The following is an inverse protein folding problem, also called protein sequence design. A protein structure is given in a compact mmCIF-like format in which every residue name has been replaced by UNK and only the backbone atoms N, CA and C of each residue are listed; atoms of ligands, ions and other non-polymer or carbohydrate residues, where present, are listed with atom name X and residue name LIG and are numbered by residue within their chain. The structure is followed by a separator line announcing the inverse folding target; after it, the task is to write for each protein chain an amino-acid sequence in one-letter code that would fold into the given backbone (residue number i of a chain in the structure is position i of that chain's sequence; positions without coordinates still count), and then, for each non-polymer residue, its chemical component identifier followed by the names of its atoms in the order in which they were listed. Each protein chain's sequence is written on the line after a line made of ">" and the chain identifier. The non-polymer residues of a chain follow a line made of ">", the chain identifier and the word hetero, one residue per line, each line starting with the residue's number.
data_IF_851897313593
#
_entry.id   IF_851897313593
#
_cell.length_a   1.000
_cell.length_b   1.000
_cell.length_c   1.000
_cell.angle_alpha   90.00
_cell.angle_beta   90.00
_cell.angle_gamma   90.00
#
_symmetry.space_group_name_H-M   'P 1'
#
loop_
_entity.id
_entity.type
_entity.pdbx_description
1 polymer ?
#
# COMPACT_ATOMS: atom_id res chain seq x y z
N UNK A 1 11.84 9.21 -10.12
CA UNK A 1 10.92 8.78 -11.21
C UNK A 1 11.23 9.50 -12.78
N UNK A 2 11.34 9.36 -14.00
CA UNK A 2 11.91 9.93 -15.43
C UNK A 2 11.36 11.30 -14.68
N UNK A 3 12.88 12.21 -15.20
CA UNK A 3 12.15 13.69 -15.10
C UNK A 3 11.63 14.56 -16.55
N UNK A 4 11.59 13.51 -17.61
CA UNK A 4 10.86 13.80 -18.77
C UNK A 4 9.75 13.23 -19.51
N UNK A 5 8.66 13.55 -20.15
CA UNK A 5 7.52 12.97 -20.48
C UNK A 5 7.95 11.40 -21.36
N UNK A 6 7.42 10.30 -21.47
CA UNK A 6 7.60 9.15 -21.44
C UNK A 6 6.38 8.45 -22.40
N UNK A 7 6.12 7.36 -23.20
CA UNK A 7 5.26 6.50 -23.08
C UNK A 7 5.41 5.22 -22.23
N UNK A 8 5.01 4.72 -22.06
CA UNK A 8 5.23 3.17 -20.84
C UNK A 8 4.58 2.82 -19.90
N UNK A 9 4.99 2.46 -19.02
CA UNK A 9 4.15 1.82 -17.77
C UNK A 9 4.99 2.35 -16.59
N UNK A 10 4.46 2.73 -15.98
CA UNK A 10 4.60 2.99 -14.31
C UNK A 10 4.09 1.96 -13.31
N UNK A 11 4.92 1.34 -12.52
CA UNK A 11 4.43 0.06 -11.25
C UNK A 11 5.32 0.55 -10.41
N UNK A 12 3.94 0.73 -9.28
CA UNK A 12 4.33 0.98 -7.96
C UNK A 12 3.81 -0.40 -7.13
N UNK A 13 4.94 -0.86 -6.49
CA UNK A 13 4.62 -2.39 -6.01
C UNK A 13 5.48 -2.29 -4.25
N UNK A 14 4.30 -2.07 -3.12
CA UNK A 14 4.32 -1.95 -1.92
C UNK A 14 4.97 -0.45 -1.43
N UNK A 15 4.95 0.75 -2.67
CA UNK A 15 5.21 1.67 -2.10
C UNK A 15 4.42 2.77 -1.64
N UNK A 16 3.15 2.99 -1.75
CA UNK A 16 2.66 4.22 -1.77
C UNK A 16 2.31 4.34 0.01
N UNK A 17 1.90 2.86 0.63
CA UNK A 17 2.45 2.73 1.57
C UNK A 17 3.07 3.22 2.43
N UNK A 18 4.48 3.30 2.54
CA UNK A 18 5.67 3.85 2.74
C UNK A 18 5.43 5.18 2.10
N UNK A 19 4.73 5.96 1.71
CA UNK A 19 4.77 7.75 1.82
C UNK A 19 4.48 8.05 3.02
N UNK A 20 5.47 9.03 3.29
CA UNK A 20 4.72 9.97 4.58
C UNK A 20 2.94 10.71 4.40
N UNK A 21 3.18 10.38 5.64
CA UNK A 21 1.43 11.01 5.97
C UNK A 21 1.17 11.57 6.85
N UNK A 22 0.16 12.91 7.25
CA UNK A 22 -0.28 13.25 8.24
C UNK A 22 -1.17 13.21 8.89
N UNK A 23 -1.24 12.77 10.47
CA UNK A 23 -1.99 12.06 11.44
C UNK A 23 -3.39 12.72 11.93
N UNK A 24 -3.91 12.58 11.71
CA UNK A 24 -5.40 13.77 12.36
C UNK A 24 -5.82 12.53 13.37
N UNK A 25 -6.12 13.47 14.80
CA UNK A 25 -6.94 12.40 15.88
C UNK A 25 -7.91 13.60 16.42
N UNK A 26 -9.18 12.19 16.34
CA UNK A 26 -10.65 13.63 16.92
C UNK A 26 -10.57 13.41 17.90
N UNK A 27 -10.08 14.71 19.31
CA UNK A 27 -10.44 14.99 20.64
C UNK A 27 -11.16 16.11 20.60
N UNK A 28 -12.70 15.97 20.51
CA UNK A 28 -13.42 17.16 20.42
C UNK A 28 -13.90 18.58 19.03
N UNK A 29 -12.75 18.21 18.86
CA UNK A 29 -12.32 19.11 17.02
C UNK A 29 -11.44 17.85 16.82
N UNK A 30 -10.85 18.05 15.24
CA UNK A 30 -9.81 17.44 14.18
C UNK A 30 -8.71 18.17 14.71
N UNK A 31 -8.12 17.48 15.29
CA UNK A 31 -6.39 18.03 15.52
C UNK A 31 -5.42 16.84 14.93
N UNK A 32 -3.96 17.95 14.19
CA UNK A 32 -2.92 16.96 14.10
C UNK A 32 -2.02 16.31 15.19
N UNK A 33 -1.58 15.10 14.53
CA UNK A 33 -0.98 14.56 15.99
C UNK A 33 0.63 14.98 15.43
N UNK A 34 1.01 16.10 16.47
CA UNK A 34 2.43 16.08 16.13
C UNK A 34 3.17 15.46 16.78
N UNK A 35 4.78 14.67 16.35
CA UNK A 35 5.58 14.62 17.32
C UNK A 35 6.60 15.02 18.23
N UNK A 36 6.66 15.35 19.70
CA UNK A 36 8.07 16.39 20.42
C UNK A 36 8.46 14.95 20.78
N UNK A 37 9.81 14.99 21.44
CA UNK A 37 11.06 14.57 22.08
C UNK A 37 11.09 15.15 23.63
N UNK A 38 10.70 13.90 24.86
CA UNK A 38 11.17 14.54 26.02
C UNK A 38 11.49 13.40 26.44
N UNK A 39 12.48 13.65 27.39
CA UNK A 39 13.62 12.63 28.66
C UNK A 39 14.10 11.42 27.03
N UNK A 40 14.42 11.40 25.65
CA UNK A 40 14.65 10.69 24.98
C UNK A 40 13.55 9.54 24.73
N UNK A 41 12.48 10.10 25.22
CA UNK A 41 11.23 9.45 24.51
C UNK A 41 10.08 10.48 23.27
N UNK A 42 9.77 9.42 22.34
CA UNK A 42 9.05 10.55 21.35
C UNK A 42 7.54 10.52 21.72
N UNK A 43 6.82 11.10 21.95
CA UNK A 43 5.39 11.93 22.77
C UNK A 43 4.56 12.33 21.65
N UNK A 44 3.58 12.02 21.32
CA UNK A 44 2.56 12.61 20.52
C UNK A 44 1.90 13.84 21.54
N UNK A 45 1.46 15.10 20.48
CA UNK A 45 0.99 16.48 21.01
C UNK A 45 0.10 16.92 19.68
N UNK A 46 -1.34 16.93 20.21
CA UNK A 46 -2.24 17.18 19.40
C UNK A 46 -2.02 19.17 18.98
N UNK A 47 -1.92 19.46 17.88
CA UNK A 47 -2.43 20.35 17.41
C UNK A 47 -3.40 21.00 16.93
N UNK A 48 -4.35 21.98 16.77
CA UNK A 48 -5.26 22.44 16.14
C UNK A 48 -4.29 23.07 14.58
N UNK A 49 -4.65 22.91 13.69
CA UNK A 49 -4.26 23.16 12.44
C UNK A 49 -5.64 24.04 11.13
N UNK A 50 -4.68 25.05 10.59
CA UNK A 50 -5.70 26.05 10.02
C UNK A 50 -5.93 25.07 8.62
N UNK A 51 -5.42 24.03 8.45
CA UNK A 51 -5.39 23.39 6.58
C UNK A 51 -5.80 21.66 7.00
N UNK A 52 -6.71 21.53 7.90
CA UNK A 52 -7.20 20.88 8.28
C UNK A 52 -8.34 20.33 7.40
N UNK A 53 -8.46 18.96 6.54
CA UNK A 53 -9.54 18.84 5.39
C UNK A 53 -10.57 18.51 5.49
N UNK A 54 -11.57 19.56 4.68
CA UNK A 54 -12.86 19.68 4.81
C UNK A 54 -13.51 18.14 4.63
N UNK A 55 -12.88 17.07 4.54
CA UNK A 55 -14.06 16.01 4.43
C UNK A 55 -13.95 15.21 5.78
N UNK A 56 -12.92 15.97 6.62
CA UNK A 56 -13.00 14.87 7.91
C UNK A 56 -14.49 14.91 8.15
N UNK A 57 -14.75 13.52 9.02
CA UNK A 57 -15.86 13.97 9.26
C UNK A 57 -16.69 14.30 10.50
N UNK A 58 -17.58 15.19 10.61
CA UNK A 58 -17.66 16.33 11.79
C UNK A 58 -17.91 15.67 13.36
N UNK A 59 -18.35 14.39 13.34
CA UNK A 59 -18.57 14.02 14.35
C UNK A 59 -18.33 12.51 14.64
N UNK A 60 -16.90 12.34 14.50
CA UNK A 60 -16.56 10.80 14.72
C UNK A 60 -16.85 10.45 16.32
N UNK A 61 -16.40 8.98 16.61
CA UNK A 61 -16.43 8.51 17.89
C UNK A 61 -14.65 9.26 18.82
N UNK A 62 -14.68 9.72 19.58
CA UNK A 62 -13.40 10.59 20.30
C UNK A 62 -12.51 9.18 20.52
N UNK A 63 -10.97 9.96 19.96
CA UNK A 63 -10.03 9.15 19.85
C UNK A 63 -9.88 8.31 18.10
N UNK A 64 -10.87 8.65 17.44
CA UNK A 64 -10.90 8.33 15.93
C UNK A 64 -9.31 8.78 15.42
N UNK A 65 -9.14 8.15 14.86
CA UNK A 65 -7.86 8.14 13.63
C UNK A 65 -8.15 8.57 12.36
N UNK A 66 -7.26 9.38 11.57
CA UNK A 66 -7.34 9.02 9.73
C UNK A 66 -6.02 9.73 9.62
N UNK A 67 -5.18 8.96 9.08
CA UNK A 67 -4.10 9.46 7.80
C UNK A 67 -4.49 10.22 7.09
N UNK A 68 -3.88 11.87 6.61
CA UNK A 68 -4.44 12.23 5.19
C UNK A 68 -3.12 12.29 4.35
N UNK A 69 -2.88 11.29 3.19
CA UNK A 69 -2.10 10.87 2.54
C UNK A 69 -1.74 12.02 1.39
N UNK A 70 -1.67 13.03 1.63
CA UNK A 70 -1.05 14.26 1.17
C UNK A 70 0.18 13.61 -0.20
N UNK A 71 1.23 13.10 0.47
CA UNK A 71 2.41 13.08 -0.26
C UNK A 71 1.85 11.55 -1.56
N UNK A 72 1.25 10.96 -1.11
CA UNK A 72 0.49 10.28 -1.40
C UNK A 72 -0.39 9.97 -3.36
N UNK A 73 -0.68 11.42 -2.91
CA UNK A 73 -1.32 12.23 -3.81
C UNK A 73 -0.74 13.12 -5.01
N UNK A 74 0.48 13.39 -3.97
CA UNK A 74 1.16 14.57 -5.00
C UNK A 74 2.51 13.53 -5.76
N UNK A 75 2.67 12.23 -5.64
CA UNK A 75 3.30 11.37 -6.11
C UNK A 75 2.52 10.59 -7.06
N UNK A 76 1.28 10.25 -6.96
CA UNK A 76 -0.19 10.07 -7.82
C UNK A 76 0.29 11.07 -9.17
N UNK A 77 -0.30 12.43 -9.09
CA UNK A 77 -0.69 13.54 -9.56
C UNK A 77 1.01 13.43 -10.60
N UNK A 78 2.17 13.76 -9.65
CA UNK A 78 3.99 13.45 -10.52
C UNK A 78 3.95 12.70 -11.57
N UNK A 79 3.55 11.12 -11.10
CA UNK A 79 3.74 10.02 -11.81
C UNK A 79 2.39 10.19 -13.23
N UNK A 80 1.53 10.84 -12.97
CA UNK A 80 0.46 10.97 -14.41
C UNK A 80 0.84 12.23 -15.25
N UNK A 81 1.60 12.60 -14.74
CA UNK A 81 1.96 13.85 -15.71
C UNK A 81 2.48 13.81 -16.45
N UNK A 82 3.90 12.94 -16.25
CA UNK A 82 5.00 12.41 -16.95
C UNK A 82 4.82 11.50 -18.10
N UNK A 83 3.83 10.56 -17.42
CA UNK A 83 3.30 9.43 -18.47
C UNK A 83 2.57 10.24 -19.57
N UNK A 84 3.06 10.07 -20.83
CA UNK A 84 2.42 10.84 -22.10
C UNK A 84 1.20 9.64 -22.44
N UNK A 85 1.48 8.54 -22.91
CA UNK A 85 0.79 7.49 -23.17
C UNK A 85 1.06 5.91 -22.31
N UNK A 86 -0.44 5.56 -21.95
CA UNK A 86 0.41 3.83 -21.33
C UNK A 86 -0.30 3.93 -19.97
N UNK A 87 -0.08 3.29 -18.77
CA UNK A 87 -0.36 3.30 -17.79
C UNK A 87 0.30 2.82 -16.78
N UNK A 88 -0.15 3.67 -15.45
CA UNK A 88 0.53 3.48 -13.68
C UNK A 88 -0.85 2.10 -13.06
N UNK A 89 0.36 1.59 -12.64
CA UNK A 89 -0.24 0.59 -12.04
C UNK A 89 0.67 0.41 -10.47
N UNK A 90 -0.14 0.44 -9.61
CA UNK A 90 -0.03 0.18 -7.89
C UNK A 90 -0.57 -1.11 -7.46
N UNK A 91 0.14 -1.89 -6.81
CA UNK A 91 0.21 -3.13 -6.22
C UNK A 91 0.35 -2.48 -4.64
N UNK A 92 -0.98 -2.30 -3.50
CA UNK A 92 -0.81 -2.34 -2.02
C UNK A 92 -1.88 -2.62 -0.97
N UNK A 93 -1.39 -2.82 0.03
CA UNK A 93 -2.75 -2.82 1.13
C UNK A 93 -3.64 -1.44 1.45
N UNK A 94 -4.59 -1.52 0.30
CA UNK A 94 -5.75 -0.54 0.33
C UNK A 94 -6.81 -0.64 0.84
N UNK A 95 -7.36 0.33 1.22
CA UNK A 95 -8.87 0.89 2.05
C UNK A 95 -9.92 1.73 1.95
N UNK A 96 -10.81 2.37 2.06
CA UNK A 96 -10.98 3.51 2.02
C UNK A 96 -10.92 4.61 3.41
N UNK A 97 -10.85 5.76 3.50
CA UNK A 97 -11.08 5.98 4.80
C UNK A 97 -12.50 6.21 5.49
N UNK A 98 -13.42 5.72 4.91
CA UNK A 98 -14.58 5.44 5.89
C UNK A 98 -14.14 3.97 6.13
N UNK A 99 -13.67 3.01 5.91
CA UNK A 99 -13.55 1.63 6.56
C UNK A 99 -12.46 2.10 7.97
N UNK A 100 -11.47 2.77 7.33
CA UNK A 100 -10.47 3.22 8.38
C UNK A 100 -11.09 3.67 9.90
N UNK A 101 -12.33 4.44 9.69
CA UNK A 101 -12.78 5.07 10.74
C UNK A 101 -13.94 3.94 11.59
N UNK A 102 -13.97 2.97 11.18
CA UNK A 102 -14.50 1.62 11.69
C UNK A 102 -13.74 0.78 12.43
N UNK A 103 -12.49 0.96 12.05
CA UNK A 103 -10.94 0.09 12.92
C UNK A 103 -10.25 0.88 13.88
N UNK A 104 -9.70 0.01 14.37
CA UNK A 104 -8.46 -0.17 15.40
C UNK A 104 -8.08 0.74 14.36
N UNK A 105 -6.99 2.09 14.91
CA UNK A 105 -6.20 2.95 14.07
C UNK A 105 -4.88 1.88 13.37
N UNK A 106 -4.27 0.85 14.44
CA UNK A 106 -3.59 -0.29 14.71
C UNK A 106 -3.44 -1.13 13.35
N UNK A 107 -4.61 -1.25 13.04
CA UNK A 107 -5.16 -2.18 11.62
C UNK A 107 -4.24 -1.39 10.20
N UNK A 108 -4.32 -0.30 10.20
CA UNK A 108 -4.35 -0.06 9.30
C UNK A 108 -2.85 0.60 9.26
N UNK A 109 -2.37 1.58 10.16
CA UNK A 109 -1.54 2.21 10.74
C UNK A 109 -0.04 0.90 11.98
N UNK A 110 0.78 0.05 10.89
CA UNK A 110 1.82 -1.00 11.45
C UNK A 110 2.66 -0.43 10.77
N UNK A 111 3.53 -1.25 12.08
CA UNK A 111 4.82 -1.36 11.99
C UNK A 111 5.80 -2.55 11.94
N UNK A 112 6.78 -2.90 11.23
CA UNK A 112 7.23 -3.74 11.53
C UNK A 112 9.16 -4.09 11.36
N UNK A 113 9.43 -5.12 12.14
CA UNK A 113 10.67 -5.38 12.69
C UNK A 113 11.06 -6.71 12.57
N UNK A 114 12.19 -7.00 11.82
CA UNK A 114 12.73 -8.57 11.70
C UNK A 114 11.66 -9.54 11.31
N UNK A 115 11.25 -9.09 10.37
CA UNK A 115 9.42 -9.93 9.90
C UNK A 115 8.28 -10.52 10.65
N UNK A 116 8.66 -9.63 11.63
CA UNK A 116 7.50 -9.57 12.54
C UNK A 116 6.65 -7.68 13.05
N UNK A 117 5.50 -8.37 13.46
CA UNK A 117 4.67 -6.73 13.64
C UNK A 117 5.31 -6.08 15.00
N UNK A 118 5.79 -5.12 14.26
CA UNK A 118 6.32 -3.83 15.58
C UNK A 118 5.82 -3.48 17.05
N UNK A 119 6.25 -2.64 17.43
CA UNK A 119 5.64 -1.75 18.48
C UNK A 119 4.80 -0.18 17.83
N UNK A 120 4.69 0.72 18.82
CA UNK A 120 3.76 1.93 18.74
C UNK A 120 4.69 2.44 17.83
N UNK A 121 4.51 2.86 16.89
CA UNK A 121 5.37 3.42 15.74
C UNK A 121 6.09 5.06 16.55
N UNK A 122 6.09 5.16 17.52
CA UNK A 122 6.96 6.28 18.48
C UNK A 122 8.08 5.43 19.38
N UNK A 123 8.01 3.95 19.19
CA UNK A 123 9.13 3.31 19.72
C UNK A 123 10.65 3.21 18.90
N UNK A 124 11.86 3.27 19.21
CA UNK A 124 12.96 2.94 18.53
C UNK A 124 12.51 3.85 17.18
N UNK A 125 12.38 4.86 17.12
CA UNK A 125 12.68 5.10 15.69
C UNK A 125 13.63 4.44 14.67
N UNK A 126 13.37 4.03 13.73
CA UNK A 126 14.72 4.22 12.69
C UNK A 126 15.43 2.71 12.71
N UNK A 127 14.59 1.90 13.80
CA UNK A 127 14.95 0.54 14.11
C UNK A 127 13.29 -0.72 13.53
N UNK A 128 12.59 0.48 13.55
CA UNK A 128 11.32 -0.65 12.38
C UNK A 128 10.87 0.20 11.04
N UNK A 129 10.01 -0.70 10.75
CA UNK A 129 9.75 0.22 9.27
C UNK A 129 8.22 1.11 9.87
N UNK A 130 7.85 1.56 9.29
CA UNK A 130 5.97 2.46 9.37
C UNK A 130 5.14 2.38 8.52
N UNK A 131 4.42 1.28 8.01
CA UNK A 131 3.25 1.67 6.65
C UNK A 131 2.11 1.87 7.29
N UNK A 132 1.44 2.78 6.21
CA UNK A 132 0.02 3.18 6.24
C UNK A 132 -1.28 2.41 5.10
N UNK A 133 -1.87 1.74 5.24
CA UNK A 133 -2.53 1.19 4.06
C UNK A 133 -3.13 2.51 3.60
N UNK A 134 -3.37 2.38 1.86
CA UNK A 134 -3.39 3.29 0.87
C UNK A 134 -5.09 4.04 0.82
N UNK A 135 -5.09 5.23 1.19
CA UNK A 135 -6.77 5.44 1.10
C UNK A 135 -7.37 5.74 -0.38
N UNK A 136 -7.90 4.60 -0.88
CA UNK A 136 -8.35 4.91 -2.25
C UNK A 136 -8.94 6.21 -2.65
N UNK A 137 -9.70 6.36 -1.71
CA UNK A 137 -10.60 7.39 -1.75
C UNK A 137 -9.94 9.18 -1.70
N UNK A 138 -8.56 9.25 -1.18
CA UNK A 138 -7.80 10.39 -1.00
C UNK A 138 -7.12 10.07 -2.37
N UNK A 139 -6.62 9.12 -2.90
CA UNK A 139 -6.25 9.32 -4.53
C UNK A 139 -6.87 9.21 -5.77
N UNK A 140 -8.47 9.03 -5.36
CA UNK A 140 -8.70 9.10 -6.38
C UNK A 140 -9.49 10.95 -6.28
N UNK A 141 -9.37 11.82 -5.47
CA UNK A 141 -9.85 13.07 -5.34
C UNK A 141 -8.53 13.59 -6.51
N UNK A 142 -7.18 13.06 -7.11
CA UNK A 142 -6.36 13.14 -8.40
C UNK A 142 -7.46 13.15 -9.20
N UNK A 143 -7.34 11.46 -9.26
CA UNK A 143 -8.17 10.92 -10.50
C UNK A 143 -8.47 9.95 -10.58
N UNK A 144 -9.69 9.41 -10.41
CA UNK A 144 -10.39 7.92 -9.93
C UNK A 144 -9.64 6.90 -10.96
N UNK A 145 -9.27 5.57 -10.32
CA UNK A 145 -8.96 4.84 -10.88
C UNK A 145 -9.71 4.27 -11.97
N UNK A 146 -8.65 3.93 -13.52
CA UNK A 146 -9.69 3.22 -14.27
C UNK A 146 -10.29 2.13 -13.73
N UNK A 147 -9.45 0.94 -13.01
CA UNK A 147 -9.80 -0.24 -12.25
C UNK A 147 -9.38 -0.70 -10.88
N UNK A 148 -10.10 -1.15 -10.55
CA UNK A 148 -10.04 -1.81 -9.09
C UNK A 148 -10.24 -3.24 -8.78
N UNK A 149 -9.18 -4.19 -8.84
CA UNK A 149 -9.48 -5.69 -8.48
C UNK A 149 -8.40 -5.82 -7.33
N UNK A 150 -8.55 -7.38 -7.12
CA UNK A 150 -7.59 -7.82 -6.12
C UNK A 150 -6.48 -8.49 -6.85
N UNK A 151 -5.20 -8.56 -5.83
CA UNK A 151 -4.29 -9.11 -6.78
C UNK A 151 -4.45 -10.16 -7.37
N UNK A 152 -5.03 -11.04 -7.01
CA UNK A 152 -5.30 -12.54 -6.87
C UNK A 152 -6.15 -12.60 -8.46
N UNK A 153 -6.89 -11.57 -8.79
CA UNK A 153 -7.72 -11.67 -9.71
C UNK A 153 -6.96 -10.89 -10.72
N UNK A 154 -5.86 -10.05 -10.49
CA UNK A 154 -5.52 -9.51 -11.79
C UNK A 154 -4.12 -10.23 -12.18
N UNK A 155 -3.38 -11.26 -11.11
CA UNK A 155 -2.10 -11.54 -12.11
C UNK A 155 -2.92 -13.24 -12.16
N UNK A 156 -4.16 -13.82 -12.03
CA UNK A 156 -4.79 -14.52 -12.95
C UNK A 156 -5.16 -14.06 -14.38
N UNK A 157 -5.55 -12.88 -14.27
CA UNK A 157 -6.05 -12.58 -15.42
C UNK A 157 -5.49 -12.02 -16.23
N UNK A 158 -3.90 -11.81 -16.28
CA UNK A 158 -2.48 -11.58 -16.74
C UNK A 158 -1.55 -12.56 -16.91
N UNK A 159 -2.24 -13.82 -16.84
CA UNK A 159 -1.11 -15.23 -16.93
C UNK A 159 -0.86 -16.12 -16.33
N UNK A 160 -0.99 -16.03 -15.14
CA UNK A 160 -0.04 -16.24 -13.86
C UNK A 160 -0.70 -18.09 -14.22
N UNK A 161 -1.82 -18.04 -14.45
CA UNK A 161 -1.91 -19.69 -14.59
C UNK A 161 -0.91 -20.23 -15.85
N UNK A 162 -1.00 -19.67 -16.86
CA UNK A 162 -0.01 -20.12 -17.58
C UNK A 162 1.34 -20.03 -17.60
N UNK A 163 1.68 -19.96 -16.45
CA UNK A 163 3.26 -19.60 -16.04
C UNK A 163 3.46 -20.94 -15.02
N UNK A 164 2.42 -20.88 -14.24
CA UNK A 164 2.72 -22.11 -13.41
C UNK A 164 2.31 -23.25 -14.19
N UNK A 165 1.19 -23.59 -15.07
CA UNK A 165 1.07 -24.89 -15.85
C UNK A 165 2.35 -24.84 -16.70
N UNK A 166 3.71 -23.81 -17.50
CA UNK A 166 4.49 -24.49 -17.79
C UNK A 166 5.55 -24.77 -16.82
N UNK A 167 5.58 -24.06 -15.40
CA UNK A 167 6.20 -24.55 -14.74
C UNK A 167 6.54 -26.02 -13.72
N UNK A 168 4.82 -26.43 -13.98
CA UNK A 168 4.74 -27.93 -14.00
C UNK A 168 5.52 -28.72 -14.55
N UNK A 169 4.81 -28.27 -16.40
CA UNK A 169 5.57 -29.12 -17.36
C UNK A 169 6.54 -28.65 -16.98
N UNK A 170 7.60 -27.89 -16.91
CA UNK A 170 8.91 -28.04 -16.96
C UNK A 170 9.68 -28.81 -15.58
N UNK A 171 9.33 -28.84 -14.73
CA UNK A 171 9.62 -29.98 -13.54
C UNK A 171 9.20 -31.20 -14.10
N UNK A 172 8.18 -31.42 -14.13
CA UNK A 172 7.52 -33.07 -14.52
C UNK A 172 8.96 -33.51 -15.72
N UNK A 173 9.00 -32.67 -16.54
CA UNK A 173 10.05 -33.71 -17.60
C UNK A 173 11.64 -33.55 -17.32
N UNK A 174 12.22 -33.07 -16.33
CA UNK A 174 13.42 -32.74 -15.53
C UNK A 174 13.51 -33.13 -14.39
N UNK A 175 12.36 -33.79 -13.44
CA UNK A 175 12.32 -34.46 -12.30
C UNK A 175 13.56 -35.74 -11.85
N UNK A 176 13.76 -36.34 -12.98
CA UNK A 176 14.78 -37.45 -12.69
C UNK A 176 16.03 -36.93 -12.26
N UNK A 177 16.51 -35.55 -13.06
CA UNK A 177 17.39 -35.01 -12.55
C UNK A 177 17.25 -33.72 -12.80
N UNK A 178 17.12 -32.97 -11.63
CA UNK A 178 16.71 -31.65 -11.55
C UNK A 178 17.72 -30.55 -12.04
N UNK A 179 17.51 -29.53 -12.86
CA UNK A 179 18.65 -28.49 -12.92
C UNK A 179 18.41 -27.19 -11.91
N UNK A 180 18.87 -26.14 -12.17
CA UNK A 180 18.53 -25.06 -11.70
C UNK A 180 17.30 -24.48 -12.11
N UNK A 181 17.03 -24.56 -13.51
CA UNK A 181 15.98 -24.14 -14.11
C UNK A 181 14.64 -25.49 -13.61
N UNK A 182 14.55 -26.22 -13.23
CA UNK A 182 13.31 -26.94 -12.67
C UNK A 182 12.76 -26.47 -11.50
N UNK A 183 14.44 -26.09 -10.65
CA UNK A 183 13.93 -25.93 -9.53
C UNK A 183 13.19 -24.54 -9.25
N UNK A 184 14.04 -23.48 -9.61
CA UNK A 184 12.91 -22.00 -10.53
C UNK A 184 11.86 -22.42 -10.77
N UNK A 185 11.23 -22.94 -11.98
CA UNK A 185 9.84 -23.62 -12.38
C UNK A 185 9.01 -24.17 -11.46
N UNK A 186 9.63 -25.12 -10.56
CA UNK A 186 8.93 -25.92 -9.27
C UNK A 186 8.43 -25.00 -8.50
N UNK A 187 9.51 -23.52 -8.02
CA UNK A 187 8.64 -22.68 -7.01
C UNK A 187 7.48 -22.07 -7.57
N UNK A 188 7.78 -21.30 -9.11
CA UNK A 188 6.06 -20.96 -9.52
C UNK A 188 4.34 -21.29 -9.25
N UNK A 189 4.90 -22.99 -8.99
CA UNK A 189 3.63 -23.63 -8.08
C UNK A 189 3.59 -22.48 -6.64
N UNK A 190 3.99 -23.27 -5.67
CA UNK A 190 3.70 -22.41 -4.19
C UNK A 190 4.30 -21.00 -4.26
N UNK A 191 4.54 -20.31 -5.00
CA UNK A 191 4.62 -18.78 -4.91
C UNK A 191 3.38 -18.47 -5.69
N UNK A 192 2.89 -18.64 -6.65
CA UNK A 192 1.46 -18.10 -7.11
C UNK A 192 0.10 -18.85 -5.85
N UNK A 193 0.60 -19.47 -5.46
CA UNK A 193 -0.51 -20.08 -3.91
C UNK A 193 -0.46 -18.94 -3.16
N UNK A 194 0.86 -18.39 -3.08
CA UNK A 194 1.13 -17.37 -1.24
C UNK A 194 0.52 -16.20 -2.39
N UNK A 195 0.97 -15.69 -3.57
CA UNK A 195 0.48 -14.51 -4.10
C UNK A 195 -0.70 -14.05 -4.47
N UNK A 196 -1.71 -15.27 -4.61
CA UNK A 196 -3.21 -15.23 -4.79
C UNK A 196 -3.70 -15.51 -3.52
N UNK A 197 -3.55 -16.26 -2.52
CA UNK A 197 -3.85 -16.35 -1.31
C UNK A 197 -4.68 -15.20 -0.60
N UNK A 198 -5.95 -15.32 -0.33
CA UNK A 198 -7.08 -14.31 0.11
C UNK A 198 -6.97 -13.83 1.65
N UNK A 199 -6.49 -14.83 2.42
CA UNK A 199 -5.99 -14.38 3.68
C UNK A 199 -4.33 -14.06 3.76
N UNK A 200 -3.60 -13.53 2.73
CA UNK A 200 -2.77 -12.82 2.45
C UNK A 200 -2.28 -11.79 1.55
N UNK A 201 -1.20 -11.88 0.47
CA UNK A 201 -0.65 -11.04 -0.79
C UNK A 201 -2.09 -10.99 -1.45
N UNK A 202 -2.75 -12.11 -2.18
CA UNK A 202 -4.10 -12.27 -3.19
C UNK A 202 -5.11 -10.95 -2.71
N UNK A 203 -5.11 -10.33 -1.40
CA UNK A 203 -5.77 -9.69 -0.81
C UNK A 203 -5.37 -7.78 -1.10
N UNK A 204 -4.47 -8.22 -1.80
CA UNK A 204 -3.44 -6.55 -2.33
C UNK A 204 -4.68 -6.09 -3.07
N UNK A 205 -4.71 -4.56 -3.11
CA UNK A 205 -5.38 -4.19 -4.22
C UNK A 205 -4.58 -3.72 -4.81
N UNK A 206 -5.06 -3.73 -6.07
CA UNK A 206 -4.54 -2.91 -7.60
C UNK A 206 -5.16 -2.10 -8.29
N UNK A 207 -4.73 -1.32 -8.13
CA UNK A 207 -5.31 -0.05 -8.75
C UNK A 207 -4.49 0.34 -10.14
N UNK A 208 -5.26 0.81 -10.84
CA UNK A 208 -4.59 1.09 -12.75
C UNK A 208 -5.44 2.55 -12.87
N UNK A 209 -4.66 3.54 -13.64
CA UNK A 209 -4.58 4.62 -13.90
C UNK A 209 -5.05 3.85 -16.02
N UNK A 210 -5.23 4.12 -16.95
CA UNK A 210 -4.81 4.11 -18.08
C UNK A 210 -4.98 5.64 -18.80
N UNK A 211 -3.73 5.87 -19.46
CA UNK A 211 -3.86 7.34 -19.78
C UNK A 211 -3.28 7.13 -21.46
#
# INVERSE_FOLDING_TARGET
>A
MPTERFVGMVIANELVDNLPFRLFVFDSQWQEAFVIERDGKFLEVLHKVEDAPAWLPQNPPLGTRLPVQQQAQKWLASSLQVLEHGSLIIFDYCMTSEVALRKPWRDWLRTYRQHELGLHYLSQPGEQDITSHVMIDQLAVITKPTSVSRQADWLIKHGLNSLVDEGRNYWQAHAAKPDLQAMLMRSRVSESDSLCALDGLGNFTVLEWQK
#
